data_IF_266147377858
#
_entry.id   IF_266147377858
#
_cell.length_a   1.000
_cell.length_b   1.000
_cell.length_c   1.000
_cell.angle_alpha   90.00
_cell.angle_beta   90.00
_cell.angle_gamma   90.00
#
_symmetry.space_group_name_H-M   'P 1'
#
loop_
_entity.id
_entity.type
_entity.pdbx_description
1 polymer ?
#
# COMPACT_ATOMS: atom_id res chain seq x y z
N UNK A 1 -23.80 15.83 -31.12
CA UNK A 1 -24.39 15.45 -29.68
C UNK A 1 -24.04 13.94 -30.07
N UNK A 2 -23.17 12.98 -29.68
CA UNK A 2 -23.43 11.30 -29.83
C UNK A 2 -22.71 11.33 -27.83
N UNK A 3 -23.99 10.66 -27.50
CA UNK A 3 -23.16 10.21 -25.97
C UNK A 3 -22.67 9.40 -25.38
N UNK A 4 -21.53 10.12 -24.89
CA UNK A 4 -20.34 8.93 -24.22
C UNK A 4 -21.00 7.99 -23.26
N UNK A 5 -21.55 6.75 -23.48
CA UNK A 5 -22.21 5.75 -22.94
C UNK A 5 -21.03 5.17 -21.75
N UNK A 6 -21.03 5.66 -20.21
CA UNK A 6 -20.16 5.07 -19.57
C UNK A 6 -21.08 3.41 -19.05
N UNK A 7 -20.42 2.40 -19.13
CA UNK A 7 -18.94 2.67 -18.82
C UNK A 7 -18.02 2.01 -19.66
N UNK A 8 -17.70 2.65 -20.39
CA UNK A 8 -15.89 2.75 -21.06
C UNK A 8 -14.99 2.85 -19.48
N UNK A 9 -15.44 3.36 -18.28
CA UNK A 9 -15.00 3.10 -17.17
C UNK A 9 -15.13 1.90 -16.58
N UNK A 10 -15.19 0.83 -17.10
CA UNK A 10 -14.78 -0.67 -16.86
C UNK A 10 -13.03 -0.98 -17.49
N UNK A 11 -12.64 0.21 -18.07
CA UNK A 11 -11.54 0.23 -18.48
C UNK A 11 -9.92 -0.17 -17.45
N UNK A 12 -9.93 -1.01 -17.07
CA UNK A 12 -8.69 -0.96 -15.98
C UNK A 12 -9.06 -1.00 -14.39
N UNK A 13 -9.60 -1.76 -14.02
CA UNK A 13 -9.10 -2.03 -12.69
C UNK A 13 -7.18 -2.22 -12.39
N UNK A 14 -6.48 -0.93 -12.16
CA UNK A 14 -5.19 -1.36 -12.29
C UNK A 14 -5.24 -1.43 -10.54
N UNK A 15 -4.82 -2.53 -10.34
CA UNK A 15 -4.42 -3.13 -8.61
C UNK A 15 -3.18 -2.70 -8.92
N UNK A 16 -2.54 -2.33 -8.47
CA UNK A 16 -0.99 -2.09 -7.73
C UNK A 16 -0.57 -2.57 -6.52
N UNK A 17 -0.07 -3.36 -6.74
CA UNK A 17 0.86 -4.75 -5.45
C UNK A 17 2.24 -3.67 -4.87
N UNK A 18 2.27 -3.62 -4.13
CA UNK A 18 3.54 -2.82 -3.00
C UNK A 18 3.91 -3.61 -1.85
N UNK A 19 4.81 -3.71 -1.66
CA UNK A 19 5.78 -4.19 -0.64
C UNK A 19 6.23 -3.43 0.19
N UNK A 20 5.46 -3.26 1.34
CA UNK A 20 5.65 -2.21 2.44
C UNK A 20 6.54 -2.74 3.36
N UNK A 21 7.69 -2.48 4.01
CA UNK A 21 8.30 -2.33 4.98
C UNK A 21 7.62 -1.60 6.03
N UNK A 22 7.13 -2.20 7.21
CA UNK A 22 6.99 -1.76 8.63
C UNK A 22 8.08 -2.17 9.82
N UNK A 23 8.05 -0.98 10.59
CA UNK A 23 8.73 -1.13 11.75
C UNK A 23 7.61 -0.49 12.59
N UNK A 24 7.85 -1.59 13.96
CA UNK A 24 7.30 -1.66 15.34
C UNK A 24 7.64 -0.54 15.99
N UNK A 25 6.41 0.48 16.24
CA UNK A 25 6.69 1.76 17.36
C UNK A 25 7.34 1.55 18.37
N UNK A 26 7.53 0.62 19.07
CA UNK A 26 8.36 0.16 20.02
C UNK A 26 9.86 0.34 19.84
N UNK A 27 10.74 0.71 20.47
CA UNK A 27 12.03 0.94 19.99
C UNK A 27 12.33 0.21 21.29
N UNK A 28 14.07 -0.87 21.03
CA UNK A 28 14.79 -1.16 21.88
C UNK A 28 15.31 0.30 22.41
N UNK A 29 16.43 0.00 23.69
CA UNK A 29 17.60 0.96 24.42
C UNK A 29 17.81 1.79 23.76
N UNK A 30 18.57 0.95 22.30
CA UNK A 30 19.40 1.38 21.33
C UNK A 30 18.78 2.64 20.60
N UNK A 31 17.17 2.43 20.60
CA UNK A 31 15.95 3.41 19.42
C UNK A 31 15.88 3.05 18.61
N UNK A 32 16.62 0.97 18.11
CA UNK A 32 16.10 0.59 16.92
C UNK A 32 14.87 -0.22 17.05
N UNK A 33 13.54 -0.09 15.92
CA UNK A 33 12.64 -0.72 16.38
C UNK A 33 12.93 -2.38 16.52
N UNK A 34 12.09 -2.81 17.44
CA UNK A 34 12.55 -3.86 17.83
C UNK A 34 11.89 -4.97 16.79
N UNK A 35 11.00 -4.79 15.97
CA UNK A 35 10.37 -5.56 15.08
C UNK A 35 10.02 -5.20 13.69
N UNK A 36 10.78 -5.40 12.92
CA UNK A 36 10.31 -5.31 11.48
C UNK A 36 9.75 -6.19 10.48
N UNK A 37 8.82 -5.58 9.59
CA UNK A 37 8.12 -6.80 8.84
C UNK A 37 7.91 -6.18 7.40
N UNK A 38 7.74 -6.85 6.54
CA UNK A 38 7.07 -6.73 5.32
C UNK A 38 5.75 -7.27 5.14
N UNK A 39 5.01 -6.65 4.41
CA UNK A 39 3.72 -6.63 4.08
C UNK A 39 3.47 -6.61 2.83
N UNK A 40 2.51 -7.71 1.87
CA UNK A 40 2.39 -7.29 0.36
C UNK A 40 0.63 -6.83 0.36
N UNK A 41 1.23 -5.64 -0.07
CA UNK A 41 -0.44 -4.39 -0.03
C UNK A 41 -0.67 -4.45 -1.56
N UNK A 42 -1.96 -4.16 -1.80
CA UNK A 42 -3.12 -4.08 -3.12
C UNK A 42 -3.90 -3.34 -2.90
N UNK A 43 -3.50 -2.21 -3.68
CA UNK A 43 -4.07 -0.89 -3.61
C UNK A 43 -4.50 -0.67 -5.26
N UNK A 44 -5.77 -0.21 -5.54
CA UNK A 44 -6.70 0.52 -6.64
C UNK A 44 -6.20 1.89 -6.74
N UNK A 45 -5.87 2.44 -5.90
CA UNK A 45 -5.02 3.76 -6.15
C UNK A 45 -3.41 3.68 -5.46
N UNK A 46 -2.55 4.26 -6.57
CA UNK A 46 -0.80 4.21 -6.10
C UNK A 46 -0.87 5.26 -5.67
N UNK A 47 -1.07 5.19 -4.12
CA UNK A 47 -0.82 6.48 -3.37
C UNK A 47 -0.31 5.72 -2.18
N UNK A 48 1.06 7.06 -1.52
CA UNK A 48 0.89 6.37 -0.01
C UNK A 48 0.22 7.00 1.03
N UNK A 49 -0.60 7.93 0.81
CA UNK A 49 -1.90 7.72 1.47
C UNK A 49 -3.22 6.52 1.48
N UNK A 50 -2.87 5.98 0.17
CA UNK A 50 -3.69 4.86 0.22
C UNK A 50 -3.11 3.14 0.92
N UNK A 51 -1.74 3.22 1.03
CA UNK A 51 -0.50 2.37 1.76
C UNK A 51 -1.22 2.73 3.17
N UNK A 52 -1.13 3.67 3.49
CA UNK A 52 -0.87 4.19 4.82
C UNK A 52 -2.30 3.96 5.98
N UNK A 53 -3.48 4.39 4.80
CA UNK A 53 -4.49 4.48 5.14
C UNK A 53 -5.00 2.81 5.51
N UNK A 54 -4.55 1.98 4.61
CA UNK A 54 -5.12 0.63 4.52
C UNK A 54 -4.23 -0.13 5.50
N UNK A 55 -2.76 0.30 5.82
CA UNK A 55 -1.65 -0.24 7.35
C UNK A 55 -2.85 -0.05 8.29
N UNK A 56 -3.09 1.17 8.40
CA UNK A 56 -3.84 1.63 9.76
C UNK A 56 -4.99 1.31 9.68
N UNK A 57 -6.18 0.44 8.46
CA UNK A 57 -6.99 0.02 9.34
C UNK A 57 -7.07 -1.76 9.81
N UNK A 58 -6.04 -1.91 9.44
CA UNK A 58 -5.43 -3.44 9.48
C UNK A 58 -5.12 -3.72 11.32
N UNK A 59 -5.67 -3.74 11.88
CA UNK A 59 -5.15 -3.64 13.68
C UNK A 59 -4.58 -4.69 14.18
N UNK A 60 -4.24 -5.84 12.97
CA UNK A 60 -3.24 -6.72 13.48
C UNK A 60 -1.58 -6.02 13.68
N UNK A 61 -1.57 -4.96 12.50
CA UNK A 61 -0.35 -3.46 12.45
C UNK A 61 -0.37 -2.62 13.13
N UNK A 62 -1.75 -2.80 14.61
CA UNK A 62 -1.56 -1.76 15.01
C UNK A 62 -0.05 -1.64 16.00
N UNK A 63 0.68 -0.54 16.02
CA UNK A 63 1.78 -0.27 16.92
C UNK A 63 3.28 -0.29 15.70
N UNK A 64 2.74 -0.32 14.46
CA UNK A 64 3.78 -0.68 13.57
C UNK A 64 3.63 0.54 12.33
N UNK A 65 4.47 1.54 11.98
CA UNK A 65 4.57 2.71 11.48
C UNK A 65 5.23 1.94 10.20
N UNK A 66 5.00 2.80 8.74
CA UNK A 66 5.50 2.51 7.45
C UNK A 66 6.88 2.95 7.79
N UNK A 67 7.75 2.58 7.13
CA UNK A 67 9.53 2.82 6.80
C UNK A 67 9.27 3.20 5.27
N UNK A 68 9.34 1.95 4.69
CA UNK A 68 9.14 2.41 3.43
C UNK A 68 8.36 1.30 2.41
N UNK A 69 8.28 2.03 1.03
CA UNK A 69 7.64 0.80 0.62
C UNK A 69 8.39 0.85 -1.04
N UNK A 70 8.32 -0.07 -1.69
CA UNK A 70 8.84 0.05 -3.03
C UNK A 70 8.14 0.61 -3.87
N UNK A 71 8.41 1.08 -5.22
CA UNK A 71 8.20 2.02 -6.01
C UNK A 71 7.64 1.19 -7.28
N UNK A 72 6.04 1.28 -7.26
CA UNK A 72 5.28 0.85 -8.01
C UNK A 72 5.64 -0.28 -9.38
N UNK A 73 6.14 -1.09 -9.52
CA UNK A 73 6.54 -1.54 -10.91
C UNK A 73 5.48 -1.36 -11.86
N UNK A 74 5.12 -0.36 -12.80
CA UNK A 74 4.42 -0.87 -13.69
C UNK A 74 4.11 -1.31 -14.37
N UNK A 75 5.48 -1.96 -14.66
CA UNK A 75 5.68 -3.10 -15.84
C UNK A 75 5.42 -4.37 -15.31
N UNK A 76 4.68 -4.50 -14.25
CA UNK A 76 4.32 -5.62 -13.11
C UNK A 76 3.14 -6.27 -13.20
N UNK A 77 1.84 -5.13 -13.38
CA UNK A 77 1.12 -5.24 -13.14
C UNK A 77 -0.15 -4.17 -14.26
N UNK A 78 -1.11 -5.05 -15.58
CA UNK A 78 -2.14 -5.64 -14.26
C UNK A 78 -2.65 -6.58 -14.43
N UNK A 79 -3.54 -7.42 -13.64
CA UNK A 79 -3.67 -8.49 -13.23
C UNK A 79 -5.21 -8.07 -13.30
#
# INVERSE_FOLDING_TARGET
MAYLTAPDAVGAKQWYRYYVDLASEERDYQGVPEFTRTIDVVVTQPSKEAIASLVAACSWLKGYSVVSYNEPSFEEAPF
#
